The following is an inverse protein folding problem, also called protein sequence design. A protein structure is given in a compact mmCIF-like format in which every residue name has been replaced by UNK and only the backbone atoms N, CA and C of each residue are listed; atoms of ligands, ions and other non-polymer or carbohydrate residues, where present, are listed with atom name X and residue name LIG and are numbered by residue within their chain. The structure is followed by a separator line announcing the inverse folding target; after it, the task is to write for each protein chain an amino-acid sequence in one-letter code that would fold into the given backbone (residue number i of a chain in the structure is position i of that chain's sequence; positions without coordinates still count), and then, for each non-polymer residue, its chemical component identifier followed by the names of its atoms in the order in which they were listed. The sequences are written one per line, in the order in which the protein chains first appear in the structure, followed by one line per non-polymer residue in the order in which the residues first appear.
data_IF_445109503673
#
_entry.id   IF_445109503673
#
_cell.length_a   1.000
_cell.length_b   1.000
_cell.length_c   1.000
_cell.angle_alpha   90.00
_cell.angle_beta   90.00
_cell.angle_gamma   90.00
#
_symmetry.space_group_name_H-M   'P 1'
#
loop_
_entity.id
_entity.type
_entity.pdbx_description
1 polymer ?
#
# COMPACT_ATOMS: atom_id res chain seq x y z
N UNK A 1 -16.22 -9.09 -10.16
CA UNK A 1 -15.63 -9.15 -11.24
C UNK A 1 -14.17 -10.44 -11.03
N UNK A 2 -14.07 -9.65 -9.02
CA UNK A 2 -13.41 -10.80 -8.70
C UNK A 2 -13.69 -11.87 -8.26
N UNK A 3 -15.21 -12.12 -7.69
CA UNK A 3 -16.08 -13.17 -7.46
C UNK A 3 -16.00 -14.32 -8.55
N UNK A 4 -16.09 -13.67 -9.83
CA UNK A 4 -16.11 -14.39 -10.89
C UNK A 4 -14.57 -15.38 -11.90
N UNK A 5 -13.89 -14.29 -11.22
CA UNK A 5 -12.39 -15.07 -11.40
C UNK A 5 -12.01 -16.16 -10.64
N UNK A 6 -12.36 -15.69 -9.18
CA UNK A 6 -12.06 -16.79 -8.38
C UNK A 6 -13.14 -18.20 -8.70
N UNK A 7 -14.66 -17.95 -8.66
CA UNK A 7 -15.17 -18.79 -9.05
C UNK A 7 -14.56 -19.87 -10.12
N UNK A 8 -13.83 -19.63 -10.97
CA UNK A 8 -13.00 -19.93 -11.96
C UNK A 8 -11.48 -20.40 -11.86
N UNK A 9 -11.32 -20.70 -10.17
CA UNK A 9 -9.93 -21.01 -9.73
C UNK A 9 -8.82 -20.33 -10.00
N UNK A 10 -8.98 -18.98 -10.77
CA UNK A 10 -7.98 -18.17 -11.13
C UNK A 10 -6.88 -17.45 -10.20
N UNK A 11 -7.25 -17.40 -8.95
CA UNK A 11 -6.71 -16.82 -8.16
C UNK A 11 -5.14 -16.74 -7.78
N UNK A 12 -4.95 -18.02 -7.98
CA UNK A 12 -3.59 -19.07 -7.92
C UNK A 12 -2.66 -18.30 -9.15
N UNK A 13 -3.25 -18.34 -9.86
CA UNK A 13 -2.88 -17.87 -11.42
C UNK A 13 -2.33 -16.84 -10.89
N UNK A 14 -2.74 -15.46 -10.87
CA UNK A 14 -3.09 -14.43 -10.70
C UNK A 14 -1.60 -14.14 -9.34
N UNK A 15 -1.59 -14.52 -8.05
CA UNK A 15 -1.19 -14.50 -7.18
C UNK A 15 -0.09 -14.96 -7.46
N UNK A 16 0.50 -15.92 -8.08
CA UNK A 16 2.02 -16.35 -8.68
C UNK A 16 2.43 -15.63 -9.10
N UNK A 17 1.61 -15.25 -10.55
CA UNK A 17 2.32 -14.14 -11.56
C UNK A 17 2.89 -12.56 -11.10
N UNK A 18 1.91 -12.29 -10.16
CA UNK A 18 1.56 -10.65 -9.58
C UNK A 18 2.08 -10.33 -8.37
N UNK A 19 2.16 -11.07 -7.30
CA UNK A 19 2.40 -11.11 -5.59
C UNK A 19 1.01 -10.65 -5.31
N UNK A 20 -0.38 -10.33 -6.13
CA UNK A 20 -1.28 -10.08 -5.63
C UNK A 20 -2.57 -11.10 -5.12
N UNK A 21 -3.18 -10.43 -4.18
CA UNK A 21 -4.50 -11.14 -4.46
C UNK A 21 -5.44 -10.41 -5.35
N UNK A 22 -6.70 -11.17 -5.58
CA UNK A 22 -7.91 -10.65 -6.62
C UNK A 22 -8.59 -9.79 -5.35
N UNK A 23 -8.44 -8.32 -5.95
CA UNK A 23 -8.91 -7.55 -4.78
C UNK A 23 -9.69 -6.33 -6.19
N UNK A 24 -10.35 -5.50 -5.63
CA UNK A 24 -11.34 -4.72 -6.38
C UNK A 24 -10.25 -3.01 -6.47
N UNK A 25 -9.13 -3.30 -5.56
CA UNK A 25 -8.29 -2.52 -5.33
C UNK A 25 -7.61 -2.12 -6.12
N UNK A 26 -7.27 -3.09 -7.07
CA UNK A 26 -6.20 -2.62 -8.20
C UNK A 26 -7.11 -2.78 -9.55
N UNK A 27 -6.28 -2.56 -10.58
CA UNK A 27 -6.37 -1.96 -11.95
C UNK A 27 -7.24 -2.78 -12.50
N UNK A 28 -6.78 -4.04 -13.21
CA UNK A 28 -6.97 -4.84 -13.98
C UNK A 28 -8.52 -5.06 -14.19
N UNK A 29 -9.24 -5.12 -12.91
CA UNK A 29 -10.61 -5.37 -12.96
C UNK A 29 -11.92 -4.00 -12.97
N UNK A 30 -10.85 -3.19 -12.76
CA UNK A 30 -11.60 -1.60 -12.89
C UNK A 30 -11.21 -1.93 -14.42
N UNK A 31 -10.63 -2.14 -15.27
CA UNK A 31 -10.05 -1.92 -16.76
C UNK A 31 -11.26 -2.49 -17.10
N UNK A 32 -11.50 -3.69 -17.29
CA UNK A 32 -12.84 -4.42 -17.70
C UNK A 32 -14.33 -4.06 -17.62
N UNK A 33 -13.65 -3.86 -16.32
CA UNK A 33 -15.46 -2.99 -16.00
C UNK A 33 -15.99 -2.02 -17.46
N UNK A 34 -14.65 -1.11 -17.23
CA UNK A 34 -14.84 -0.06 -17.82
C UNK A 34 -15.10 -0.87 -19.35
N UNK A 35 -14.37 -1.08 -20.15
CA UNK A 35 -14.83 -1.95 -21.39
C UNK A 35 -16.14 -2.62 -21.85
N UNK A 36 -16.68 -2.89 -20.48
CA UNK A 36 -17.72 -3.42 -20.86
C UNK A 36 -18.99 -2.81 -20.84
N UNK A 37 -18.61 -1.56 -19.54
CA UNK A 37 -19.85 -0.97 -18.89
C UNK A 37 -20.02 0.44 -19.85
N UNK A 38 -19.38 1.13 -19.99
CA UNK A 38 -18.70 2.28 -20.88
C UNK A 38 -19.30 1.78 -22.53
N UNK A 39 -20.20 2.98 -22.76
CA UNK A 39 -21.12 2.27 -24.07
C UNK A 39 -19.93 2.82 -25.50
N UNK A 40 -19.23 1.69 -26.62
CA UNK A 40 -18.28 2.55 -27.25
C UNK A 40 -16.93 2.09 -26.93
N UNK A 41 -16.48 2.04 -25.00
CA UNK A 41 -15.31 1.93 -24.68
C UNK A 41 -14.51 0.81 -25.49
N UNK A 42 -15.30 -0.65 -25.75
CA UNK A 42 -14.47 -1.94 -26.29
C UNK A 42 -14.48 -1.66 -27.64
N UNK A 43 -15.26 -0.96 -28.46
CA UNK A 43 -15.14 -0.73 -29.84
C UNK A 43 -13.58 -0.23 -30.03
N UNK A 44 -13.64 1.46 -29.11
CA UNK A 44 -12.66 2.15 -29.50
C UNK A 44 -11.47 1.82 -29.20
N UNK A 45 -10.94 0.47 -28.07
CA UNK A 45 -9.95 -0.19 -27.56
C UNK A 45 -9.07 -0.80 -28.28
N UNK A 46 -10.22 -1.44 -29.17
CA UNK A 46 -10.05 -2.21 -30.38
C UNK A 46 -9.53 -1.78 -31.20
N UNK A 47 -10.23 -0.16 -31.58
CA UNK A 47 -8.91 0.41 -32.75
C UNK A 47 -7.88 0.86 -32.01
N UNK A 48 -7.40 0.67 -30.85
CA UNK A 48 -6.22 1.62 -30.68
C UNK A 48 -6.63 3.57 -30.24
N UNK A 49 -7.79 3.90 -30.27
CA UNK A 49 -8.48 5.02 -29.64
C UNK A 49 -8.24 5.69 -28.31
N UNK A 50 -7.78 4.42 -27.26
CA UNK A 50 -7.53 4.31 -26.02
C UNK A 50 -6.56 3.99 -25.69
N UNK A 51 -6.30 4.96 -24.28
CA UNK A 51 -4.90 4.13 -23.62
C UNK A 51 -5.58 4.24 -22.34
N UNK A 52 -4.92 3.19 -21.23
CA UNK A 52 -5.29 3.01 -19.97
C UNK A 52 -3.75 3.03 -19.06
N UNK A 53 -3.94 3.60 -18.07
CA UNK A 53 -2.91 3.63 -17.04
C UNK A 53 -2.98 3.91 -15.94
N UNK A 54 -2.41 3.49 -14.61
CA UNK A 54 -1.94 4.36 -13.55
C UNK A 54 -2.04 6.04 -13.17
N UNK A 55 -2.21 6.68 -12.23
CA UNK A 55 -2.26 7.93 -11.84
C UNK A 55 -1.00 8.21 -12.69
N UNK A 56 0.52 8.05 -12.72
CA UNK A 56 2.03 8.15 -13.09
C UNK A 56 1.81 8.38 -14.83
N UNK A 57 0.95 7.24 -15.17
CA UNK A 57 1.10 7.14 -16.87
C UNK A 57 0.55 8.71 -17.24
N UNK A 58 -0.26 8.94 -16.60
CA UNK A 58 -1.90 9.76 -17.16
C UNK A 58 -1.23 11.26 -16.86
N UNK A 59 -0.28 11.08 -15.85
CA UNK A 59 0.75 12.89 -15.63
C UNK A 59 2.04 12.68 -16.62
N UNK A 60 2.57 11.72 -16.62
CA UNK A 60 3.82 11.87 -17.80
C UNK A 60 2.78 11.99 -19.05
N UNK A 61 1.81 11.73 -19.33
CA UNK A 61 1.35 11.86 -20.88
C UNK A 61 0.81 13.19 -20.97
N UNK A 62 0.21 13.79 -19.77
CA UNK A 62 -0.33 14.95 -19.72
C UNK A 62 0.90 16.75 -19.77
N UNK A 63 2.11 15.71 -19.00
CA UNK A 63 2.99 16.68 -18.90
C UNK A 63 4.16 16.86 -20.24
N UNK A 64 3.87 15.57 -20.57
CA UNK A 64 4.76 15.79 -22.12
C UNK A 64 3.83 16.50 -23.07
N UNK A 65 2.72 16.72 -22.93
CA UNK A 65 2.10 17.22 -24.35
C UNK A 65 1.17 15.95 -25.18
N UNK A 66 1.03 14.52 -24.37
CA UNK A 66 0.34 13.49 -25.21
C UNK A 66 1.66 13.00 -25.98
N UNK A 67 2.73 13.19 -25.95
CA UNK A 67 3.97 12.63 -26.47
C UNK A 67 4.09 11.32 -25.99
N UNK A 68 4.30 10.87 -24.50
CA UNK A 68 4.77 9.85 -23.62
C UNK A 68 3.55 8.79 -23.25
N UNK A 69 3.32 7.54 -23.67
CA UNK A 69 2.29 7.00 -22.85
C UNK A 69 3.49 5.60 -22.08
N UNK A 70 3.96 5.86 -20.65
CA UNK A 70 5.09 5.02 -20.06
C UNK A 70 4.05 5.19 -18.83
N UNK A 71 5.07 4.19 -18.23
CA UNK A 71 4.98 3.64 -16.69
C UNK A 71 5.94 3.31 -15.96
N UNK A 72 6.13 2.99 -14.31
CA UNK A 72 7.56 1.96 -14.17
C UNK A 72 6.84 1.00 -13.31
N UNK A 73 7.65 0.19 -13.52
CA UNK A 73 7.82 -1.03 -12.76
C UNK A 73 7.02 -1.03 -11.29
N UNK A 74 6.77 -0.32 -10.75
CA UNK A 74 6.36 -0.12 -9.44
C UNK A 74 4.61 -0.12 -10.02
N UNK A 75 4.33 1.12 -10.52
CA UNK A 75 3.02 1.16 -10.53
C UNK A 75 2.88 0.37 -11.58
N UNK A 76 3.07 -0.43 -12.67
CA UNK A 76 2.60 -1.41 -12.98
C UNK A 76 2.59 -2.83 -12.23
N UNK A 77 3.06 -3.04 -11.49
CA UNK A 77 3.20 -4.14 -10.45
C UNK A 77 1.82 -3.98 -9.32
N UNK A 78 0.87 -2.58 -9.60
CA UNK A 78 -0.11 -2.90 -9.13
C UNK A 78 -1.35 -3.09 -10.01
N UNK A 79 -1.32 -3.63 -10.79
CA UNK A 79 -2.52 -3.81 -11.83
C UNK A 79 -3.02 -4.49 -12.34
N UNK A 80 -2.76 -6.02 -11.41
CA UNK A 80 -3.20 -7.63 -11.81
C UNK A 80 -2.81 -7.88 -13.43
N UNK A 81 -2.08 -6.89 -14.21
CA UNK A 81 -1.66 -6.99 -15.18
C UNK A 81 -0.14 -7.74 -15.70
N UNK A 82 0.67 -7.14 -14.64
CA UNK A 82 2.21 -7.45 -15.10
C UNK A 82 2.69 -8.15 -14.34
N UNK A 83 2.91 -9.26 -15.03
CA UNK A 83 4.06 -10.46 -14.04
C UNK A 83 5.48 -9.63 -13.97
N UNK A 84 5.60 -10.04 -12.62
CA UNK A 84 6.82 -9.37 -11.35
C UNK A 84 8.22 -10.42 -11.60
N UNK A 85 7.83 -11.80 -12.17
CA UNK A 85 8.76 -12.79 -12.48
C UNK A 85 9.15 -11.88 -13.74
N UNK A 86 8.88 -12.47 -14.92
CA UNK A 86 9.36 -11.42 -15.99
C UNK A 86 9.40 -10.28 -16.83
N UNK A 87 8.95 -9.39 -15.19
CA UNK A 87 8.79 -7.63 -15.48
C UNK A 87 8.59 -7.10 -17.06
N UNK A 88 7.49 -7.91 -17.39
CA UNK A 88 6.19 -7.24 -18.56
C UNK A 88 5.20 -7.12 -18.27
N UNK A 89 4.47 -6.89 -19.07
CA UNK A 89 2.94 -7.18 -19.27
C UNK A 89 2.65 -8.40 -19.23
N UNK A 90 1.87 -9.16 -18.86
CA UNK A 90 1.28 -10.44 -18.71
C UNK A 90 0.71 -10.78 -20.09
N UNK A 91 0.67 -12.02 -20.59
CA UNK A 91 -0.75 -12.42 -21.75
C UNK A 91 -1.84 -12.58 -21.42
N UNK A 92 -1.37 -13.93 -20.71
CA UNK A 92 -2.46 -14.87 -19.75
C UNK A 92 -3.43 -13.99 -19.18
N UNK A 93 -2.74 -13.43 -17.78
CA UNK A 93 -3.29 -12.15 -17.01
C UNK A 93 -3.83 -10.91 -18.27
N UNK A 94 -3.87 -10.93 -19.29
CA UNK A 94 -4.45 -9.90 -20.02
C UNK A 94 -5.69 -10.66 -20.70
N UNK A 95 -5.55 -11.32 -21.53
CA UNK A 95 -6.52 -12.39 -21.81
C UNK A 95 -7.58 -13.04 -20.90
N UNK A 96 -7.10 -13.20 -19.56
CA UNK A 96 -8.38 -13.65 -18.41
C UNK A 96 -9.14 -12.36 -17.88
N UNK A 97 -8.01 -11.24 -18.16
CA UNK A 97 -9.28 -10.00 -17.62
C UNK A 97 -9.84 -9.02 -18.72
N UNK A 98 -9.49 -10.02 -20.10
CA UNK A 98 -10.06 -8.89 -21.34
C UNK A 98 -9.83 -7.52 -21.72
N UNK A 99 -8.62 -7.36 -21.57
CA UNK A 99 -7.81 -5.95 -21.48
C UNK A 99 -7.26 -6.28 -22.97
N UNK A 100 -6.88 -5.86 -23.49
CA UNK A 100 -6.54 -4.95 -24.86
C UNK A 100 -4.48 -4.79 -24.32
N UNK A 101 -3.56 -5.21 -25.08
CA UNK A 101 -2.52 -4.99 -24.52
C UNK A 101 -2.29 -3.40 -25.62
N UNK A 102 -2.66 -3.09 -26.51
CA UNK A 102 -2.38 -2.13 -26.83
C UNK A 102 -3.27 -0.55 -26.28
N UNK A 103 -4.03 -1.10 -25.14
CA UNK A 103 -4.10 0.40 -24.68
C UNK A 103 -3.01 0.46 -23.24
N UNK A 104 -2.03 0.02 -23.12
CA UNK A 104 -0.81 -0.16 -22.01
C UNK A 104 -0.23 0.48 -22.13
N UNK A 105 0.57 1.29 -20.98
CA UNK A 105 2.10 1.85 -21.40
C UNK A 105 3.06 1.01 -21.36
N UNK A 106 4.11 1.80 -21.90
CA UNK A 106 5.55 1.16 -21.69
C UNK A 106 6.03 1.05 -19.99
N UNK A 107 6.33 0.39 -20.24
CA UNK A 107 6.90 -0.07 -18.97
C UNK A 107 8.88 0.27 -18.93
N UNK A 108 9.14 1.48 -17.93
CA UNK A 108 10.23 1.93 -17.64
C UNK A 108 10.69 1.52 -16.34
N UNK A 109 12.14 1.82 -16.05
CA UNK A 109 12.77 1.87 -14.70
C UNK A 109 12.36 2.65 -13.89
N UNK A 110 12.55 2.50 -12.86
CA UNK A 110 11.72 3.80 -11.82
C UNK A 110 12.77 5.04 -11.96
N UNK A 111 13.99 4.90 -12.72
CA UNK A 111 14.97 5.98 -12.68
C UNK A 111 15.24 6.39 -14.27
N UNK A 112 14.78 6.43 -15.24
CA UNK A 112 14.44 6.70 -16.77
C UNK A 112 14.46 7.56 -18.05
N UNK A 113 14.84 7.83 -18.63
CA UNK A 113 14.41 8.78 -19.79
C UNK A 113 12.78 8.94 -19.61
N UNK A 114 11.84 9.74 -19.20
CA UNK A 114 9.96 9.81 -19.43
C UNK A 114 9.97 10.50 -19.98
N UNK A 115 10.55 11.47 -20.77
CA UNK A 115 10.52 12.51 -21.69
C UNK A 115 11.01 13.97 -20.98
N UNK A 116 10.33 15.17 -21.90
CA UNK A 116 10.40 16.91 -21.13
C UNK A 116 8.78 16.91 -20.93
N UNK A 117 8.80 17.39 -20.10
CA UNK A 117 7.70 18.68 -20.15
C UNK A 117 7.00 19.19 -21.25
N UNK A 118 6.08 19.59 -21.26
CA UNK A 118 5.43 20.61 -22.76
C UNK A 118 5.71 22.00 -21.81
N UNK A 119 6.34 22.82 -22.86
CA UNK A 119 6.94 24.44 -22.29
C UNK A 119 5.18 24.99 -22.41
N UNK A 120 4.31 24.47 -23.33
CA UNK A 120 3.03 25.64 -22.84
C UNK A 120 2.65 25.37 -21.73
N UNK A 121 3.00 24.49 -20.58
CA UNK A 121 2.02 23.99 -19.18
C UNK A 121 3.11 24.89 -18.31
N UNK A 122 4.57 24.68 -18.23
CA UNK A 122 5.71 25.27 -17.05
C UNK A 122 6.20 26.13 -17.61
N UNK A 123 6.33 26.53 -19.12
CA UNK A 123 6.91 27.94 -19.72
C UNK A 123 8.18 27.35 -19.97
N UNK A 124 9.09 26.09 -19.39
CA UNK A 124 10.37 25.77 -19.98
C UNK A 124 9.49 24.32 -19.71
N UNK A 125 10.94 23.34 -20.86
CA UNK A 125 10.95 21.91 -20.75
C UNK A 125 11.99 21.40 -19.45
N UNK A 126 11.07 20.70 -18.69
CA UNK A 126 11.90 19.88 -17.89
C UNK A 126 12.00 18.19 -17.58
N UNK A 127 13.24 17.67 -17.66
CA UNK A 127 13.26 16.06 -17.85
C UNK A 127 12.60 15.40 -16.84
N UNK A 128 12.06 14.82 -17.20
CA UNK A 128 11.08 13.76 -16.29
C UNK A 128 11.93 12.48 -16.61
N UNK A 129 12.74 12.61 -15.41
CA UNK A 129 13.43 11.48 -14.92
C UNK A 129 13.45 9.99 -13.97
N UNK A 130 12.54 10.19 -13.21
CA UNK A 130 12.12 9.29 -12.03
C UNK A 130 10.64 9.28 -11.86
N UNK A 131 10.34 7.69 -11.87
CA UNK A 131 8.61 8.05 -11.47
C UNK A 131 8.89 6.35 -10.87
N UNK A 132 7.93 6.55 -9.77
CA UNK A 132 7.42 5.36 -8.32
C UNK A 132 6.06 5.38 -8.29
N UNK A 133 5.40 4.51 -7.56
CA UNK A 133 4.40 4.27 -6.67
C UNK A 133 4.73 4.88 -5.30
N UNK A 134 3.79 5.64 -4.92
CA UNK A 134 3.68 6.76 -3.23
C UNK A 134 4.65 5.53 -2.71
N UNK A 135 4.18 4.43 -2.09
CA UNK A 135 4.57 3.51 -1.25
C UNK A 135 5.61 2.84 -1.74
N UNK A 136 6.51 3.06 -2.87
CA UNK A 136 7.94 2.48 -3.14
C UNK A 136 9.05 3.70 -3.45
N UNK A 137 8.09 4.86 -3.65
CA UNK A 137 9.09 6.32 -3.47
C UNK A 137 9.39 6.55 -1.82
N UNK A 138 8.65 6.14 -1.17
CA UNK A 138 8.62 5.80 0.32
C UNK A 138 9.89 5.37 1.26
N UNK A 139 9.49 3.90 0.16
CA UNK A 139 10.46 2.93 0.73
C UNK A 139 12.32 3.16 0.12
N UNK A 140 12.29 4.21 -0.27
CA UNK A 140 13.45 4.66 -1.09
C UNK A 140 13.41 5.73 -0.38
N UNK A 141 12.69 6.89 -0.08
CA UNK A 141 12.87 8.01 0.59
C UNK A 141 13.68 7.79 2.04
N UNK A 142 12.92 6.75 2.49
CA UNK A 142 13.11 6.49 3.82
C UNK A 142 14.74 5.83 3.35
N UNK A 143 15.65 5.39 2.33
CA UNK A 143 16.57 4.85 2.39
C UNK A 143 16.63 3.53 2.89
N UNK A 144 15.48 2.68 2.50
CA UNK A 144 15.49 1.38 3.02
C UNK A 144 16.03 0.53 1.69
N UNK A 145 17.38 0.63 1.79
CA UNK A 145 18.24 -0.51 0.83
C UNK A 145 18.48 -1.90 0.61
N UNK A 146 18.27 -2.26 1.92
CA UNK A 146 19.10 -3.43 2.57
C UNK A 146 17.77 -4.33 2.81
N UNK A 147 18.09 -5.59 2.69
CA UNK A 147 17.16 -6.71 2.68
C UNK A 147 16.56 -6.42 4.51
N UNK A 148 15.65 -7.11 4.44
CA UNK A 148 14.70 -6.74 5.99
C UNK A 148 14.95 -5.58 6.36
N UNK A 149 15.25 -4.41 5.78
CA UNK A 149 14.50 -2.78 5.74
C UNK A 149 13.56 -2.44 5.61
N UNK A 150 12.81 -2.00 6.50
CA UNK A 150 11.07 -1.83 6.76
C UNK A 150 10.77 -0.54 6.70
N UNK A 151 10.03 0.45 5.70
CA UNK A 151 9.44 1.78 5.45
C UNK A 151 7.81 1.14 6.30
N UNK A 152 7.56 2.05 7.07
CA UNK A 152 6.11 2.45 7.82
C UNK A 152 5.35 3.52 7.88
N UNK A 153 4.58 3.66 6.85
CA UNK A 153 3.82 4.86 7.13
C UNK A 153 2.65 5.23 7.79
N UNK A 154 2.16 5.93 8.99
CA UNK A 154 1.20 6.06 9.42
C UNK A 154 0.42 7.32 9.23
N UNK A 155 -0.61 7.35 8.28
CA UNK A 155 -1.71 8.21 8.05
C UNK A 155 -2.69 7.59 8.76
N UNK A 156 -3.87 8.22 7.78
CA UNK A 156 -5.21 7.66 7.96
C UNK A 156 -5.09 6.06 8.83
N UNK A 157 -4.65 5.32 7.41
CA UNK A 157 -3.73 3.81 7.55
C UNK A 157 -2.64 3.92 7.85
N UNK A 158 -2.16 2.30 7.62
CA UNK A 158 -0.49 1.98 7.88
C UNK A 158 -0.62 1.13 6.50
N UNK A 159 0.73 2.02 6.06
CA UNK A 159 1.29 1.31 4.50
C UNK A 159 2.92 0.59 4.85
N UNK A 160 3.11 -0.53 5.37
CA UNK A 160 4.14 -1.33 5.60
C UNK A 160 4.96 -1.98 4.17
N UNK A 161 6.33 -1.60 4.19
CA UNK A 161 6.50 -2.14 2.73
C UNK A 161 8.17 -2.79 3.52
N UNK A 162 8.13 -4.08 3.67
CA UNK A 162 9.85 -4.59 3.58
C UNK A 162 10.45 -5.00 2.57
N UNK A 163 11.82 -4.32 2.20
CA UNK A 163 12.78 -4.72 1.40
C UNK A 163 13.04 -6.42 1.22
N UNK A 164 12.44 -6.70 0.36
CA UNK A 164 12.94 -8.54 0.46
C UNK A 164 14.70 -8.94 -0.79
N UNK A 165 15.12 -7.56 -1.28
CA UNK A 165 16.42 -7.90 -2.07
C UNK A 165 15.62 -8.29 -3.48
N UNK A 166 16.64 -8.90 -4.18
CA UNK A 166 16.34 -9.70 -5.20
C UNK A 166 15.47 -10.74 -5.21
N UNK A 167 14.82 -11.24 -4.48
CA UNK A 167 13.54 -12.72 -4.21
C UNK A 167 12.45 -12.11 -4.10
N UNK A 168 11.42 -12.75 -4.89
CA UNK A 168 10.00 -12.81 -5.17
C UNK A 168 9.75 -13.64 -4.00
N UNK A 169 9.01 -12.94 -2.88
CA UNK A 169 8.96 -14.13 -1.62
C UNK A 169 7.53 -14.45 -1.89
N UNK A 170 7.02 -15.43 -2.26
CA UNK A 170 5.42 -15.58 -2.06
C UNK A 170 4.84 -15.82 -0.67
N UNK A 171 3.41 -15.22 0.24
CA UNK A 171 3.60 -14.92 1.25
C UNK A 171 2.58 -15.45 1.71
N UNK A 172 2.41 -16.65 3.07
CA UNK A 172 1.72 -17.60 3.38
C UNK A 172 0.96 -17.03 4.29
N UNK A 173 1.21 -15.54 4.53
CA UNK A 173 0.63 -15.19 5.78
C UNK A 173 -0.34 -13.75 4.83
N UNK A 174 -1.06 -13.81 3.49
CA UNK A 174 -1.74 -13.05 2.95
C UNK A 174 -1.07 -11.48 2.99
N UNK A 175 0.24 -11.33 2.90
CA UNK A 175 1.28 -10.30 2.73
C UNK A 175 1.17 -9.98 1.00
N UNK A 176 1.44 -8.89 0.53
CA UNK A 176 1.41 -9.01 -1.22
C UNK A 176 2.96 -8.52 -1.51
N UNK A 177 3.57 -9.44 -2.44
CA UNK A 177 4.24 -8.76 -2.87
C UNK A 177 4.03 -8.22 -3.83
N UNK A 178 5.46 -7.21 -4.23
CA UNK A 178 5.22 -5.88 -5.24
C UNK A 178 6.51 -6.06 -5.67
N UNK A 179 6.94 -4.95 -6.88
CA UNK A 179 8.20 -4.58 -7.21
C UNK A 179 8.64 -3.19 -6.21
N UNK A 180 9.47 -3.29 -5.12
CA UNK A 180 9.88 -2.25 -4.36
C UNK A 180 10.64 -1.14 -5.28
N UNK A 181 11.19 -1.55 -6.30
CA UNK A 181 11.69 -0.57 -7.68
C UNK A 181 13.08 -1.19 -8.29
N UNK A 182 12.70 -0.87 -9.30
CA UNK A 182 13.29 -1.54 -10.86
C UNK A 182 14.30 -0.39 -11.52
N UNK A 183 16.11 -0.75 -10.83
CA UNK A 183 17.18 0.26 -11.74
C UNK A 183 17.77 -0.45 -12.22
N UNK A 184 18.28 0.29 -13.41
CA UNK A 184 18.93 -0.25 -14.51
C UNK A 184 18.90 -1.47 -15.24
N UNK A 185 17.60 -2.07 -14.77
CA UNK A 185 17.39 -3.48 -15.34
C UNK A 185 17.23 -4.52 -14.28
N UNK A 186 17.35 -3.77 -12.95
CA UNK A 186 17.55 -4.64 -11.62
C UNK A 186 16.60 -4.32 -10.63
N UNK A 187 15.62 -5.26 -10.32
CA UNK A 187 14.61 -5.14 -9.93
C UNK A 187 15.03 -5.54 -8.39
N UNK A 188 14.17 -5.10 -7.25
CA UNK A 188 14.18 -5.31 -5.90
C UNK A 188 12.63 -5.46 -5.32
N UNK A 189 12.75 -6.70 -4.88
CA UNK A 189 10.98 -6.67 -4.07
C UNK A 189 11.27 -6.12 -2.97
N UNK A 190 9.80 -6.26 -2.52
CA UNK A 190 8.96 -5.94 -1.27
C UNK A 190 7.31 -6.66 -0.81
N UNK A 191 7.92 -7.01 0.19
CA UNK A 191 6.58 -7.73 0.75
C UNK A 191 5.65 -6.19 1.62
N UNK A 192 4.72 -6.02 1.14
CA UNK A 192 3.47 -5.41 2.11
C UNK A 192 2.47 -5.77 2.78
N UNK A 193 2.21 -4.87 3.52
CA UNK A 193 1.09 -5.70 4.52
C UNK A 193 0.53 -4.13 4.82
N UNK A 194 -1.24 -3.77 4.97
CA UNK A 194 -1.40 -2.70 4.95
C UNK A 194 -2.21 -2.76 6.24
N UNK A 195 -2.53 -1.85 7.47
CA UNK A 195 -3.66 -1.85 8.78
C UNK A 195 -4.78 -0.57 7.81
N UNK A 196 -5.97 -0.76 8.12
CA UNK A 196 -6.88 -0.09 7.57
C UNK A 196 -7.08 1.38 8.16
N UNK A 197 -7.31 0.97 9.31
CA UNK A 197 -7.06 2.33 10.30
C UNK A 197 -6.29 2.04 11.08
N UNK A 198 -4.92 3.46 11.54
CA UNK A 198 -4.04 3.69 12.41
C UNK A 198 -4.43 5.33 12.42
N UNK A 199 -4.20 6.40 12.54
CA UNK A 199 -4.32 7.92 12.48
C UNK A 199 -6.23 8.08 12.95
N UNK A 200 -6.90 7.12 11.94
CA UNK A 200 -8.64 7.24 11.82
C UNK A 200 -8.97 6.88 13.36
N UNK A 201 -8.43 5.73 13.52
CA UNK A 201 -8.69 5.73 15.01
C UNK A 201 -8.47 7.27 16.22
N UNK A 202 -7.43 7.82 16.03
CA UNK A 202 -7.12 9.22 16.55
C UNK A 202 -8.10 10.00 16.04
N UNK A 203 -8.58 10.03 14.86
CA UNK A 203 -9.46 11.02 14.34
C UNK A 203 -10.95 11.03 14.85
N UNK A 204 -11.16 9.41 14.68
CA UNK A 204 -12.64 8.99 15.71
C UNK A 204 -12.79 9.42 17.00
N UNK A 205 -11.46 9.17 17.64
CA UNK A 205 -11.55 9.98 19.43
C UNK A 205 -11.70 11.63 19.12
N UNK A 206 -10.97 12.30 18.64
CA UNK A 206 -11.58 13.48 18.18
C UNK A 206 -13.00 13.62 17.78
N UNK A 207 -13.22 13.25 16.43
CA UNK A 207 -14.34 13.62 16.11
C UNK A 207 -15.69 13.05 15.88
N UNK A 208 -15.10 11.80 16.50
CA UNK A 208 -16.45 10.92 16.36
C UNK A 208 -17.05 11.15 17.92
N UNK A 209 -16.24 10.50 19.06
CA UNK A 209 -16.76 10.54 20.75
C UNK A 209 -16.34 11.97 21.34
N UNK A 210 -15.51 12.34 20.65
CA UNK A 210 -15.20 13.98 20.88
C UNK A 210 -14.59 13.86 22.45
N UNK A 211 -13.62 13.20 22.94
CA UNK A 211 -12.61 12.77 24.05
C UNK A 211 -10.99 13.55 24.08
N UNK A 212 -10.78 13.86 22.70
CA UNK A 212 -9.91 14.74 22.66
C UNK A 212 -10.32 15.64 21.51
N UNK A 213 -9.53 17.21 21.60
CA UNK A 213 -9.72 18.35 20.68
C UNK A 213 -8.75 18.24 19.86
N UNK A 214 -7.67 17.59 19.92
CA UNK A 214 -6.33 17.35 19.03
C UNK A 214 -5.51 16.13 19.17
N UNK A 215 -4.81 16.05 17.95
CA UNK A 215 -4.19 14.60 18.06
C UNK A 215 -2.64 14.38 18.93
N UNK A 216 -2.52 15.98 19.39
CA UNK A 216 -1.53 15.93 19.89
C UNK A 216 -1.58 15.74 21.57
N UNK A 217 -3.02 15.47 21.87
CA UNK A 217 -3.20 15.17 23.95
C UNK A 217 -3.06 14.08 23.66
N UNK A 218 -3.22 13.25 22.78
CA UNK A 218 -2.81 11.73 22.59
C UNK A 218 -1.59 11.49 23.60
N UNK A 219 -0.37 12.00 23.49
CA UNK A 219 0.71 11.56 24.07
C UNK A 219 1.04 11.86 25.50
N UNK A 220 0.46 12.78 25.79
CA UNK A 220 0.51 13.23 27.13
C UNK A 220 -0.66 12.33 27.96
N UNK A 221 -2.13 12.39 27.30
CA UNK A 221 -2.85 11.03 27.88
C UNK A 221 -2.08 9.72 28.08
N UNK A 222 -1.89 9.19 26.79
CA UNK A 222 -0.74 7.88 27.28
C UNK A 222 0.03 7.76 28.20
N UNK A 223 0.91 8.65 28.62
CA UNK A 223 1.83 9.01 29.40
C UNK A 223 1.69 8.89 31.01
N UNK A 224 -0.04 9.84 30.82
CA UNK A 224 0.01 9.79 32.55
C UNK A 224 -0.74 8.11 32.84
N UNK A 225 -0.68 7.43 31.89
CA UNK A 225 -1.18 6.31 32.84
C UNK A 225 0.30 4.87 32.88
N UNK A 226 0.77 4.24 33.44
CA UNK A 226 1.61 2.85 33.67
C UNK A 226 1.22 2.04 33.02
N UNK A 227 -0.04 1.83 32.83
CA UNK A 227 -0.95 0.68 32.03
C UNK A 227 -2.01 1.02 31.15
N UNK A 228 -2.52 0.19 30.14
CA UNK A 228 -3.94 0.24 29.61
C UNK A 228 -4.94 0.06 30.66
N UNK A 229 -4.79 -0.09 31.52
CA UNK A 229 -5.86 -1.03 33.19
C UNK A 229 -6.68 -1.54 32.45
N UNK A 230 -6.08 -2.72 31.54
CA UNK A 230 -6.61 -3.47 30.81
C UNK A 230 -7.87 -3.85 30.15
N UNK A 231 -7.64 -1.81 29.22
CA UNK A 231 -8.81 -2.02 28.15
C UNK A 231 -7.95 -1.84 26.61
N UNK A 232 -8.66 -2.34 25.88
CA UNK A 232 -8.14 -2.91 24.57
C UNK A 232 -8.88 -2.64 23.73
N UNK A 233 -8.52 -1.63 22.64
CA UNK A 233 -9.33 -1.69 21.27
C UNK A 233 -8.72 -2.24 20.17
N UNK A 234 -10.19 -3.08 19.64
CA UNK A 234 -10.21 -3.50 18.34
C UNK A 234 -10.22 -2.12 17.24
N UNK A 235 -9.89 -1.39 16.19
CA UNK A 235 -10.00 -0.66 15.50
C UNK A 235 -9.93 -1.00 14.00
N UNK A 236 -11.36 -2.17 13.66
CA UNK A 236 -11.92 -2.68 12.85
C UNK A 236 -12.91 -2.03 12.06
N UNK A 237 -12.84 -0.78 11.43
CA UNK A 237 -13.61 0.24 11.53
C UNK A 237 -14.23 0.15 9.99
N UNK A 238 -13.24 -0.33 9.10
CA UNK A 238 -13.79 -0.29 7.99
C UNK A 238 -13.31 -1.99 7.47
N UNK A 239 -13.14 -2.77 8.13
CA UNK A 239 -12.52 -4.21 8.58
C UNK A 239 -11.27 -4.00 9.34
N UNK A 240 -11.04 -5.65 8.80
CA UNK A 240 -9.02 -5.56 9.26
C UNK A 240 -8.59 -5.87 7.92
N UNK A 241 -7.11 -5.28 7.55
CA UNK A 241 -6.72 -5.57 6.60
C UNK A 241 -5.64 -6.97 6.92
N UNK A 242 -4.18 -6.94 6.49
CA UNK A 242 -3.44 -8.36 6.47
C UNK A 242 -2.72 -8.07 8.00
N UNK A 243 -2.63 -9.00 8.33
CA UNK A 243 -3.08 -10.78 7.79
C UNK A 243 -4.26 -11.01 7.71
N UNK A 244 -4.88 -10.90 8.58
CA UNK A 244 -6.62 -11.43 8.81
C UNK A 244 -7.49 -11.06 7.05
N UNK A 245 -7.49 -10.11 6.90
CA UNK A 245 -8.12 -9.80 5.49
C UNK A 245 -9.92 -9.86 5.20
N UNK A 246 -10.45 -9.75 6.80
CA UNK A 246 -11.66 -9.71 7.61
C UNK A 246 -12.49 -8.12 7.40
N UNK A 247 -13.32 -8.52 5.97
CA UNK A 247 -13.71 -6.78 5.98
C UNK A 247 -15.10 -6.63 6.54
N UNK A 248 -15.71 -7.74 7.18
CA UNK A 248 -16.97 -7.95 8.17
C UNK A 248 -16.46 -7.74 9.48
N UNK A 249 -15.12 -7.77 10.14
CA UNK A 249 -14.56 -7.44 11.57
C UNK A 249 -15.50 -5.88 11.46
N UNK A 250 -15.43 -5.76 12.93
CA UNK A 250 -16.28 -4.23 13.51
C UNK A 250 -15.39 -3.85 14.47
N UNK A 251 -14.92 -2.64 15.17
CA UNK A 251 -14.66 -2.11 16.09
C UNK A 251 -14.89 -2.73 17.41
N UNK A 252 -14.09 -2.76 18.32
CA UNK A 252 -14.65 -3.27 19.93
C UNK A 252 -13.76 -2.50 20.69
N UNK A 253 -13.99 -2.49 21.87
CA UNK A 253 -13.78 -2.22 23.36
C UNK A 253 -13.69 -3.37 24.02
N UNK A 254 -12.63 -3.72 25.08
CA UNK A 254 -12.63 -4.76 25.62
C UNK A 254 -12.48 -4.15 26.77
N UNK A 255 -12.87 -4.90 28.18
CA UNK A 255 -12.21 -4.54 29.46
C UNK A 255 -12.45 -3.47 30.04
N UNK A 256 -13.66 -2.40 29.66
CA UNK A 256 -14.41 -1.34 30.47
C UNK A 256 -14.73 -1.87 31.87
N UNK A 257 -14.15 -0.61 32.89
CA UNK A 257 -14.78 -0.72 33.90
C UNK A 257 -15.22 0.48 34.59
N UNK A 258 -15.68 0.82 35.68
CA UNK A 258 -16.45 2.13 36.15
C UNK A 258 -15.56 3.13 36.11
N UNK A 259 -14.27 3.04 36.68
CA UNK A 259 -12.90 3.40 36.72
C UNK A 259 -12.34 3.68 35.33
N UNK A 260 -13.06 3.37 34.08
CA UNK A 260 -12.01 3.69 32.88
C UNK A 260 -12.74 5.04 32.36
N UNK A 261 -11.47 6.18 31.71
CA UNK A 261 -11.91 7.31 31.20
C UNK A 261 -11.43 7.50 30.05
N UNK A 262 -10.88 8.80 29.72
CA UNK A 262 -10.93 9.06 28.27
C UNK A 262 -9.29 8.72 28.37
N UNK A 263 -8.25 8.36 29.37
CA UNK A 263 -7.06 8.39 28.97
C UNK A 263 -6.85 6.85 28.75
N UNK A 264 -7.80 5.84 29.34
CA UNK A 264 -7.27 4.52 29.20
C UNK A 264 -7.80 4.19 27.56
N UNK A 265 -8.78 4.89 27.02
CA UNK A 265 -9.01 4.92 25.70
C UNK A 265 -8.42 5.22 24.80
N UNK A 266 -7.32 5.84 25.07
CA UNK A 266 -6.99 6.89 24.03
C UNK A 266 -5.54 6.01 24.06
N UNK A 267 -5.00 5.45 25.04
CA UNK A 267 -3.95 4.68 25.42
C UNK A 267 -3.81 3.26 24.41
N UNK A 268 -5.12 2.88 24.52
CA UNK A 268 -5.97 1.92 24.12
C UNK A 268 -6.08 1.77 22.58
N UNK A 269 -5.83 2.99 22.22
CA UNK A 269 -6.31 3.33 20.89
C UNK A 269 -4.42 3.41 20.38
N UNK A 270 -3.80 4.38 20.82
CA UNK A 270 -2.14 3.86 20.45
C UNK A 270 -2.10 2.55 20.35
N UNK A 271 -2.10 1.80 21.51
CA UNK A 271 -1.78 0.51 22.10
C UNK A 271 -1.54 -0.21 20.78
N UNK A 272 -3.46 0.03 19.94
CA UNK A 272 -4.15 -1.06 18.99
C UNK A 272 -3.23 -0.83 17.85
N UNK A 273 -2.96 -0.20 17.63
CA UNK A 273 -1.96 0.19 16.01
C UNK A 273 -0.71 -0.16 16.43
N UNK A 274 -0.07 -0.71 17.20
CA UNK A 274 0.98 -1.00 17.88
C UNK A 274 0.97 -2.45 17.62
N UNK A 275 0.24 -3.31 18.49
CA UNK A 275 -0.37 -4.43 18.12
C UNK A 275 -0.34 -5.28 16.76
N UNK A 276 -1.29 -4.13 15.78
CA UNK A 276 -1.49 -4.18 14.29
C UNK A 276 -0.11 -4.59 13.56
N UNK A 277 0.94 -3.30 14.20
CA UNK A 277 1.86 -3.51 13.01
C UNK A 277 2.68 -4.81 14.08
N UNK A 278 2.72 -5.52 14.77
CA UNK A 278 3.32 -6.18 15.72
C UNK A 278 3.05 -7.44 14.84
N UNK A 279 1.80 -7.46 14.21
CA UNK A 279 1.07 -9.09 13.68
C UNK A 279 1.51 -9.00 12.40
N UNK A 280 1.77 -7.28 11.50
CA UNK A 280 2.49 -7.76 10.16
C UNK A 280 3.61 -7.81 9.94
N UNK A 281 4.74 -7.62 11.31
CA UNK A 281 5.90 -8.00 11.38
C UNK A 281 6.12 -9.47 11.77
N UNK A 282 5.07 -10.24 12.62
CA UNK A 282 5.28 -11.22 12.10
C UNK A 282 4.95 -12.01 11.73
N UNK A 283 3.95 -12.00 10.56
CA UNK A 283 3.69 -12.46 9.48
C UNK A 283 4.71 -12.27 8.19
N UNK A 284 5.50 -11.29 8.48
CA UNK A 284 6.18 -11.02 7.59
C UNK A 284 7.81 -11.84 8.04
N UNK A 285 8.02 -12.15 9.04
CA UNK A 285 9.29 -12.97 9.82
C UNK A 285 9.02 -14.82 9.45
N UNK A 286 7.63 -15.30 9.32
CA UNK A 286 6.69 -16.64 9.36
C UNK A 286 6.62 -16.44 7.99
N UNK A 287 6.89 -15.77 6.80
CA UNK A 287 7.64 -15.62 5.30
C UNK A 287 9.18 -15.78 4.88
N UNK A 288 9.84 -15.77 6.08
CA UNK A 288 10.99 -16.08 5.99
C UNK A 288 12.35 -14.94 5.63
N UNK A 289 11.63 -13.52 6.34
CA UNK A 289 12.63 -12.85 6.38
C UNK A 289 12.38 -11.97 7.58
N UNK A 290 13.93 -12.02 8.10
CA UNK A 290 13.85 -11.29 9.31
C UNK A 290 14.05 -9.66 9.47
N UNK A 291 13.14 -8.61 10.46
CA UNK A 291 13.13 -7.42 10.30
C UNK A 291 14.12 -7.08 10.73
N UNK A 292 14.92 -6.24 10.50
CA UNK A 292 16.18 -5.44 10.71
C UNK A 292 16.15 -4.29 11.80
N UNK A 293 15.28 -2.91 10.88
CA UNK A 293 15.00 -2.27 11.21
C UNK A 293 13.35 -1.50 11.20
N UNK A 294 12.90 -1.01 11.17
CA UNK A 294 11.93 0.08 10.89
C UNK A 294 11.89 1.15 11.03
N UNK A 295 11.76 2.21 9.85
CA UNK A 295 11.47 3.50 9.50
C UNK A 295 10.12 4.03 9.36
N UNK A 296 9.95 4.89 9.54
CA UNK A 296 8.50 5.58 10.06
C UNK A 296 8.29 6.75 9.23
N UNK A 297 6.99 7.11 9.35
CA UNK A 297 6.66 8.51 8.81
C UNK A 297 5.34 8.75 8.48
N UNK A 298 4.85 9.97 8.39
CA UNK A 298 3.56 10.01 8.58
C UNK A 298 2.69 10.94 9.93
N UNK A 299 1.89 11.58 9.80
CA UNK A 299 1.22 12.07 10.67
C UNK A 299 1.55 11.88 12.25
N UNK A 300 1.39 10.49 12.70
CA UNK A 300 1.42 10.04 13.24
C UNK A 300 2.50 9.64 14.48
N UNK A 301 3.61 9.68 13.40
CA UNK A 301 5.22 9.94 13.98
C UNK A 301 5.98 10.99 14.89
N UNK A 302 4.62 11.85 14.89
CA UNK A 302 5.24 13.23 15.88
C UNK A 302 4.73 12.71 17.33
N UNK A 303 4.36 11.50 17.44
CA UNK A 303 3.60 10.96 19.07
C UNK A 303 4.85 10.35 19.32
N UNK A 304 5.85 10.97 20.35
CA UNK A 304 7.44 9.73 20.66
C UNK A 304 6.65 8.84 21.62
N UNK A 305 5.59 8.86 22.39
CA UNK A 305 5.03 7.29 23.31
C UNK A 305 5.02 6.41 22.32
N UNK A 306 4.10 6.83 20.87
CA UNK A 306 3.72 5.84 20.03
C UNK A 306 5.12 5.14 19.63
N UNK A 307 5.95 5.74 18.90
CA UNK A 307 7.43 5.79 18.49
C UNK A 307 8.21 4.74 19.56
N UNK A 308 7.99 4.98 20.40
CA UNK A 308 8.89 4.47 21.91
C UNK A 308 7.85 2.88 22.77
N UNK A 309 6.98 2.99 22.51
CA UNK A 309 5.75 1.98 22.52
C UNK A 309 6.31 0.84 21.32
N UNK A 310 5.95 1.02 20.36
CA UNK A 310 6.42 0.28 18.88
C UNK A 310 7.80 -0.23 19.04
N UNK A 311 8.96 0.51 19.31
CA UNK A 311 10.13 -0.19 19.56
C UNK A 311 10.38 -0.70 20.78
N UNK A 312 10.07 -0.56 21.59
CA UNK A 312 9.77 -1.99 22.69
C UNK A 312 8.58 -3.08 22.52
N UNK A 313 8.11 -3.30 21.58
CA UNK A 313 7.19 -4.07 21.60
C UNK A 313 7.63 -4.87 20.50
N UNK A 314 8.31 -3.96 19.67
CA UNK A 314 9.07 -5.16 18.25
C UNK A 314 10.24 -5.33 18.52
N UNK A 315 10.66 -5.11 19.28
CA UNK A 315 12.44 -4.89 19.63
C UNK A 315 13.74 -5.39 18.60
N UNK A 316 12.87 -3.89 17.53
CA UNK A 316 14.02 -3.10 16.68
C UNK A 316 14.25 -1.99 16.60
N UNK A 317 14.80 -1.31 15.96
CA UNK A 317 15.46 0.16 16.10
C UNK A 317 14.51 0.98 14.78
N UNK A 318 13.35 1.54 15.37
CA UNK A 318 12.35 2.69 15.01
C UNK A 318 12.90 3.74 14.89
#
# INVERSE_FOLDING_TARGET
YCDSLRSRNLESTVTDQTGLLLDPYFSGTKGIWILENVAGARDRADKGELACGTIDSFLIWRLTGGKVHATDATNASRTLMFNIHTQQWDTELLDMLEVPASLLPEVRDCAADYGVTSKSLLGVEIPIAGVAGDQQAALIGQACFETGMIKSTYGTGCFMMLNTGEQVLASNNKLLTTVGYRLAGKTTYALEGSIFVAGAAVQWLRDGIGIIDTAHQTEAMAESLDSNNGVYLVPAFTGLGAPHWDPEARGAIFGITRDTGPAELVRATLESICYQTFDLLEAKRRDGITPIRLRVDGGMVQNNWLCQFLANMLDIIV
#
